data_IF_962338123847
#
_entry.id   IF_962338123847
#
_cell.length_a   1.000
_cell.length_b   1.000
_cell.length_c   1.000
_cell.angle_alpha   90.00
_cell.angle_beta   90.00
_cell.angle_gamma   90.00
#
_symmetry.space_group_name_H-M   'P 1'
#
loop_
_entity.id
_entity.type
_entity.pdbx_description
1 polymer ?
#
# COMPACT_ATOMS: atom_id res chain seq x y z
N UNK A 1 3.57 -8.66 14.31
CA UNK A 1 3.96 -10.01 13.41
C UNK A 1 5.05 -9.58 13.34
N UNK A 2 6.09 -10.81 12.94
CA UNK A 2 7.53 -10.97 12.36
C UNK A 2 7.78 -10.61 11.01
N UNK A 3 8.33 -9.55 10.63
CA UNK A 3 9.41 -9.27 9.14
C UNK A 3 9.54 -10.86 9.08
N UNK A 4 9.71 -11.81 9.38
CA UNK A 4 10.22 -13.22 8.48
C UNK A 4 8.70 -14.09 8.38
N UNK A 5 7.42 -13.01 8.47
CA UNK A 5 6.44 -13.85 8.25
C UNK A 5 6.23 -12.98 7.32
N UNK A 6 6.76 -12.76 6.38
CA UNK A 6 5.99 -11.59 5.21
C UNK A 6 5.92 -12.56 3.83
N UNK A 7 5.26 -12.66 3.05
CA UNK A 7 5.25 -13.40 1.57
C UNK A 7 5.83 -12.72 0.93
N UNK A 8 6.31 -11.00 1.37
CA UNK A 8 6.79 -10.19 0.30
C UNK A 8 8.42 -9.79 0.90
N UNK A 9 9.62 -10.13 -0.39
CA UNK A 9 10.80 -9.77 0.68
C UNK A 9 10.93 -7.60 0.59
N UNK A 10 10.29 -7.30 1.34
CA UNK A 10 10.44 -5.76 2.25
C UNK A 10 10.33 -6.24 3.69
N UNK A 11 10.89 -5.22 4.07
CA UNK A 11 11.24 -5.27 6.10
C UNK A 11 10.07 -4.10 6.41
N UNK A 12 8.84 -4.36 7.35
CA UNK A 12 7.96 -2.86 6.71
C UNK A 12 8.57 -2.29 8.57
N UNK A 13 9.74 -2.23 9.18
CA UNK A 13 10.03 -1.55 9.65
C UNK A 13 10.67 -0.05 9.01
N UNK A 14 11.07 -0.19 7.36
CA UNK A 14 11.37 0.68 7.26
C UNK A 14 10.04 1.75 5.76
N UNK A 15 9.10 1.22 6.52
CA UNK A 15 7.98 2.27 6.06
C UNK A 15 7.49 2.54 7.02
N UNK A 16 5.95 2.86 6.60
CA UNK A 16 4.35 2.62 7.64
C UNK A 16 3.35 1.97 6.77
N UNK A 17 2.86 1.51 7.84
CA UNK A 17 1.31 0.94 7.45
C UNK A 17 0.15 2.16 7.31
N UNK A 18 -0.24 2.08 5.91
CA UNK A 18 -1.39 2.75 5.58
C UNK A 18 -2.78 1.72 5.99
N UNK A 19 -2.76 1.15 6.23
CA UNK A 19 -3.70 -0.03 6.31
C UNK A 19 -3.71 -1.48 6.86
N UNK A 20 -4.02 -2.11 7.80
CA UNK A 20 -3.70 -3.50 7.96
C UNK A 20 -5.30 -4.15 7.86
N UNK A 21 -5.55 -4.93 7.48
CA UNK A 21 -6.39 -6.30 8.49
C UNK A 21 -5.81 -7.50 8.31
N UNK A 22 -5.88 -7.93 9.94
CA UNK A 22 -5.66 -9.40 10.94
C UNK A 22 -6.83 -10.20 10.41
N UNK A 23 -6.79 -11.47 10.08
CA UNK A 23 -8.25 -12.53 10.08
C UNK A 23 -7.38 -13.59 11.02
N UNK A 24 -8.00 -13.81 11.48
CA UNK A 24 -7.82 -14.83 12.67
C UNK A 24 -8.78 -16.05 12.76
N UNK A 25 -7.72 -17.26 12.55
CA UNK A 25 -8.87 -18.64 12.13
C UNK A 25 -8.85 -19.49 13.51
N UNK A 26 -9.61 -20.20 13.90
CA UNK A 26 -9.51 -21.29 15.04
C UNK A 26 -11.08 -20.73 16.10
N UNK A 27 -11.08 -21.74 17.69
CA UNK A 27 -11.34 -21.29 18.25
C UNK A 27 -10.37 -20.63 19.04
N UNK A 28 -10.97 -18.94 19.23
CA UNK A 28 -10.43 -17.88 20.17
C UNK A 28 -11.46 -17.18 21.05
N UNK A 29 -10.89 -16.33 21.91
CA UNK A 29 -11.67 -15.72 22.49
C UNK A 29 -11.42 -13.67 21.84
N UNK A 30 -12.42 -13.16 21.23
CA UNK A 30 -12.51 -11.77 20.58
C UNK A 30 -11.94 -11.15 21.38
N UNK A 31 -12.03 -11.27 22.31
CA UNK A 31 -11.24 -10.42 23.54
C UNK A 31 -9.99 -10.33 24.22
N UNK A 32 -9.23 -11.35 23.98
CA UNK A 32 -7.82 -11.64 23.61
C UNK A 32 -7.30 -11.33 22.24
N UNK A 33 -8.02 -11.67 20.87
CA UNK A 33 -7.53 -11.15 20.12
C UNK A 33 -7.15 -9.45 19.76
N UNK A 34 -8.56 -8.44 19.99
CA UNK A 34 -8.41 -7.25 20.45
C UNK A 34 -7.42 -6.75 21.25
N UNK A 35 -7.64 -7.13 22.93
CA UNK A 35 -6.04 -7.34 23.37
C UNK A 35 -4.69 -7.24 22.55
N UNK A 36 -4.57 -8.26 22.09
CA UNK A 36 -3.25 -8.52 21.00
C UNK A 36 -2.93 -7.66 20.15
N UNK A 37 -4.26 -7.05 19.54
CA UNK A 37 -4.10 -6.32 18.17
C UNK A 37 -3.70 -4.82 18.53
N UNK A 38 -4.46 -4.51 19.99
CA UNK A 38 -4.17 -3.26 20.44
C UNK A 38 -2.55 -3.03 20.86
N UNK A 39 -2.58 -4.41 21.77
CA UNK A 39 -0.71 -4.19 21.86
C UNK A 39 0.20 -4.26 21.07
N UNK A 40 0.01 -4.65 19.89
CA UNK A 40 0.49 -4.56 18.37
C UNK A 40 0.67 -3.08 18.06
N UNK A 41 -0.33 -2.56 17.99
CA UNK A 41 -0.58 -1.14 17.45
C UNK A 41 0.43 -0.30 18.47
N UNK A 42 1.20 -0.79 19.78
CA UNK A 42 1.42 0.06 20.62
C UNK A 42 3.09 1.18 19.54
N UNK A 43 3.44 0.28 19.09
CA UNK A 43 4.77 1.06 18.13
C UNK A 43 3.75 1.86 16.92
N UNK A 44 3.49 3.39 17.05
CA UNK A 44 2.49 3.69 16.42
C UNK A 44 3.32 4.47 15.43
N UNK A 45 4.71 4.69 15.56
CA UNK A 45 5.60 4.83 14.46
C UNK A 45 5.10 4.54 13.48
N UNK A 46 4.94 3.18 13.33
CA UNK A 46 5.18 2.35 11.90
C UNK A 46 3.23 2.29 11.48
N UNK A 47 2.68 3.24 11.79
CA UNK A 47 1.20 3.54 11.34
C UNK A 47 1.39 4.55 11.36
N UNK A 48 0.45 5.19 9.48
CA UNK A 48 0.13 6.62 9.47
C UNK A 48 -1.02 7.23 10.85
N UNK A 49 -0.93 8.20 10.85
CA UNK A 49 -1.91 9.14 11.96
C UNK A 49 -2.93 9.71 11.32
N UNK A 50 -2.85 10.18 9.72
CA UNK A 50 -4.08 10.12 9.51
C UNK A 50 -5.25 9.69 9.04
N UNK A 51 -4.81 8.61 9.44
CA UNK A 51 -6.04 7.35 8.54
C UNK A 51 -6.24 7.00 10.35
N UNK A 52 -7.17 7.56 10.58
CA UNK A 52 -7.43 7.03 12.14
C UNK A 52 -8.17 5.57 12.20
N UNK A 53 -8.12 4.43 13.05
CA UNK A 53 -8.13 3.59 13.49
C UNK A 53 -8.27 2.05 11.88
N UNK A 54 -6.77 2.60 11.43
CA UNK A 54 -6.41 2.03 10.05
C UNK A 54 -6.66 0.52 10.44
N UNK A 55 -6.03 -0.54 11.38
CA UNK A 55 -6.36 -1.83 11.55
C UNK A 55 -7.50 -2.52 12.04
N UNK A 56 -8.03 -3.09 11.19
CA UNK A 56 -9.20 -4.16 10.94
C UNK A 56 -8.95 -5.45 11.29
N UNK A 57 -9.77 -6.26 12.13
CA UNK A 57 -9.44 -7.13 12.59
C UNK A 57 -10.59 -8.72 12.44
N UNK A 58 -10.51 -9.70 11.83
CA UNK A 58 -11.65 -10.60 12.20
C UNK A 58 -11.40 -11.71 12.25
N UNK A 59 -12.18 -12.58 12.99
CA UNK A 59 -12.05 -13.70 13.47
C UNK A 59 -12.94 -14.80 12.65
N UNK A 60 -12.41 -15.82 12.49
CA UNK A 60 -13.56 -17.02 11.71
C UNK A 60 -13.32 -18.20 12.73
N UNK A 61 -14.32 -19.05 13.20
CA UNK A 61 -14.20 -19.93 14.22
C UNK A 61 -13.56 -21.70 13.13
N UNK A 62 -13.75 -21.40 11.84
CA UNK A 62 -13.16 -22.10 11.25
C UNK A 62 -11.63 -22.62 10.40
N UNK A 63 -10.97 -23.33 11.23
CA UNK A 63 -9.71 -22.87 11.24
C UNK A 63 -8.96 -23.49 9.40
N UNK A 64 -8.28 -23.67 9.41
CA UNK A 64 -7.30 -24.15 7.97
C UNK A 64 -6.79 -25.59 7.61
N UNK A 65 -6.84 -26.33 6.81
CA UNK A 65 -6.73 -27.91 7.03
C UNK A 65 -5.15 -27.99 7.94
N UNK A 66 -5.38 -28.86 8.81
CA UNK A 66 -3.87 -29.49 9.43
C UNK A 66 -3.38 -28.36 10.63
N UNK A 67 -4.05 -27.49 10.51
CA UNK A 67 -4.06 -26.56 12.09
C UNK A 67 -5.14 -26.13 12.50
N UNK A 68 -4.29 -25.72 14.45
CA UNK A 68 -6.03 -25.46 15.33
C UNK A 68 -6.03 -23.98 15.40
N UNK A 69 -5.07 -23.40 14.71
CA UNK A 69 -5.39 -21.89 14.74
C UNK A 69 -4.21 -21.03 14.03
N UNK A 70 -4.70 -20.13 13.18
CA UNK A 70 -3.61 -19.50 12.06
C UNK A 70 -4.20 -17.55 11.71
N UNK A 71 -2.75 -17.00 11.64
CA UNK A 71 -3.35 -16.09 11.24
C UNK A 71 -3.34 -15.15 10.18
N UNK A 72 -3.70 -14.49 9.35
CA UNK A 72 -4.00 -13.83 8.37
C UNK A 72 -3.53 -12.63 8.21
N UNK A 73 -2.25 -12.04 7.71
CA UNK A 73 -2.47 -10.27 7.87
C UNK A 73 -2.04 -9.91 6.61
N UNK A 74 -2.62 -9.32 6.13
CA UNK A 74 -2.58 -8.52 4.93
C UNK A 74 -2.53 -6.79 5.25
N UNK A 75 -0.97 -6.09 4.93
CA UNK A 75 -0.65 -5.10 5.67
C UNK A 75 -0.44 -4.14 3.84
N UNK A 76 -0.97 -3.23 4.15
CA UNK A 76 -1.07 -2.05 2.79
C UNK A 76 0.15 -0.97 3.73
N UNK A 77 1.49 -1.73 3.23
CA UNK A 77 2.80 -0.39 3.41
C UNK A 77 3.22 0.03 2.94
N UNK A 78 3.67 1.53 2.85
CA UNK A 78 4.95 2.41 1.82
C UNK A 78 6.43 1.40 1.67
N UNK A 79 6.36 0.48 2.85
CA UNK A 79 7.91 -0.30 2.31
C UNK A 79 8.01 -1.76 1.59
N UNK A 80 6.41 -0.94 0.46
CA UNK A 80 6.54 -2.22 -0.38
C UNK A 80 7.03 -1.60 -1.90
N UNK A 81 7.69 0.14 -1.77
CA UNK A 81 8.52 0.52 -2.36
C UNK A 81 9.88 0.12 -2.78
N UNK A 82 10.15 -0.66 -1.80
CA UNK A 82 11.26 -1.15 -1.67
C UNK A 82 11.51 -2.47 -2.78
N UNK A 83 10.49 -2.89 -3.13
CA UNK A 83 10.20 -4.43 -3.98
C UNK A 83 10.19 -3.32 -5.32
N UNK A 84 9.35 -2.62 -5.31
CA UNK A 84 9.66 -2.02 -6.55
C UNK A 84 10.71 -1.00 -7.66
N UNK A 85 11.60 -1.02 -6.03
CA UNK A 85 12.60 -0.11 -6.07
C UNK A 85 14.12 -0.92 -6.98
N UNK A 86 13.75 -2.22 -6.31
CA UNK A 86 14.60 -3.46 -7.10
C UNK A 86 14.34 -4.06 -8.11
N UNK A 87 13.22 -4.14 -8.54
CA UNK A 87 12.59 -4.31 -9.95
C UNK A 87 13.11 -3.62 -10.93
N UNK A 88 12.95 -2.22 -10.30
CA UNK A 88 13.21 -1.08 -11.72
C UNK A 88 14.61 -0.88 -11.97
N UNK A 89 15.41 -1.08 -10.75
CA UNK A 89 16.93 -1.23 -10.93
C UNK A 89 17.22 -2.34 -12.14
N UNK A 90 16.78 -3.96 -12.24
CA UNK A 90 16.52 -4.84 -12.68
C UNK A 90 16.58 -4.82 -13.95
N UNK A 91 15.52 -4.22 -14.37
CA UNK A 91 14.79 -3.97 -15.52
C UNK A 91 15.71 -2.46 -16.00
N UNK A 92 15.91 -1.50 -15.34
CA UNK A 92 16.71 -0.65 -15.92
C UNK A 92 18.03 -0.86 -16.48
N UNK A 93 19.08 -2.44 -15.63
CA UNK A 93 19.96 -2.96 -16.27
C UNK A 93 20.10 -3.43 -17.40
N UNK A 94 18.73 -4.26 -17.61
CA UNK A 94 18.31 -4.95 -18.74
C UNK A 94 18.04 -4.45 -19.84
N UNK A 95 17.02 -3.41 -20.25
CA UNK A 95 16.77 -2.44 -20.95
C UNK A 95 17.44 -1.12 -21.51
N UNK A 96 18.45 -0.85 -20.41
CA UNK A 96 19.55 -0.10 -21.47
C UNK A 96 20.59 -0.58 -21.61
N UNK A 97 20.79 -2.01 -21.76
CA UNK A 97 21.32 -2.90 -23.13
C UNK A 97 20.83 -3.86 -24.63
N UNK A 98 19.07 -3.35 -24.37
CA UNK A 98 18.34 -3.70 -25.30
C UNK A 98 18.39 -5.12 -25.11
N UNK A 99 18.85 -5.89 -23.81
CA UNK A 99 18.67 -7.53 -23.55
C UNK A 99 17.16 -7.96 -23.71
N UNK A 100 17.11 -8.87 -24.64
CA UNK A 100 16.07 -9.57 -24.86
C UNK A 100 14.23 -8.94 -25.33
N UNK A 101 15.03 -7.40 -25.76
CA UNK A 101 13.90 -6.60 -25.82
C UNK A 101 13.50 -6.87 -27.25
N UNK A 102 13.83 -7.84 -28.35
CA UNK A 102 12.98 -7.61 -29.53
C UNK A 102 12.39 -9.17 -29.98
N UNK A 103 12.33 -9.78 -28.12
CA UNK A 103 11.26 -10.83 -28.32
C UNK A 103 10.14 -9.99 -28.02
N UNK A 104 9.80 -8.92 -27.42
CA UNK A 104 8.82 -8.33 -27.15
C UNK A 104 8.13 -7.47 -28.39
N UNK A 105 9.44 -6.88 -28.90
CA UNK A 105 8.98 -5.79 -30.09
C UNK A 105 8.31 -6.93 -31.22
N UNK A 106 9.48 -7.64 -31.27
CA UNK A 106 9.01 -9.12 -32.20
C UNK A 106 7.01 -9.43 -32.63
N UNK A 107 6.86 -9.01 -31.28
CA UNK A 107 5.43 -9.44 -31.28
C UNK A 107 4.52 -8.17 -31.17
N UNK A 108 4.94 -7.19 -31.51
CA UNK A 108 4.23 -5.99 -31.87
C UNK A 108 4.47 -4.86 -31.24
N UNK A 109 5.27 -5.27 -30.23
CA UNK A 109 5.44 -4.10 -28.68
C UNK A 109 6.29 -3.18 -29.52
N UNK A 110 6.12 -1.66 -28.45
CA UNK A 110 6.47 -0.12 -29.01
C UNK A 110 7.65 -0.01 -28.08
N UNK A 111 8.85 -0.28 -28.40
CA UNK A 111 10.14 0.16 -26.90
C UNK A 111 10.14 1.36 -26.50
N UNK A 112 8.71 2.23 -26.64
CA UNK A 112 8.82 3.50 -25.89
C UNK A 112 7.52 2.66 -24.52
N UNK A 113 6.93 1.63 -25.00
CA UNK A 113 6.07 1.26 -23.89
C UNK A 113 6.58 0.52 -22.31
N UNK A 114 8.15 0.35 -22.90
CA UNK A 114 9.04 -0.02 -21.77
C UNK A 114 9.36 1.38 -21.20
N UNK A 115 9.61 2.31 -21.90
CA UNK A 115 10.09 3.30 -21.30
C UNK A 115 8.65 4.21 -20.51
N UNK A 116 7.17 3.94 -21.02
CA UNK A 116 6.46 4.38 -20.20
C UNK A 116 5.86 3.62 -18.99
N UNK A 117 5.75 2.45 -18.91
CA UNK A 117 5.84 1.26 -17.82
C UNK A 117 6.82 1.57 -16.82
N UNK A 118 8.72 1.51 -17.36
CA UNK A 118 9.20 2.09 -16.30
C UNK A 118 9.04 3.28 -15.31
N UNK A 119 8.66 4.21 -15.68
CA UNK A 119 8.27 5.41 -15.74
C UNK A 119 6.77 5.63 -14.61
N UNK A 120 5.94 4.71 -15.25
CA UNK A 120 4.75 4.82 -14.05
C UNK A 120 5.25 3.95 -12.80
N UNK A 121 6.16 2.80 -13.33
CA UNK A 121 6.68 2.45 -11.78
C UNK A 121 7.77 3.07 -10.74
N UNK A 122 8.09 4.30 -11.35
CA UNK A 122 8.96 5.07 -10.70
C UNK A 122 7.85 6.27 -10.29
N UNK A 123 7.28 6.34 -10.75
CA UNK A 123 5.40 7.33 -9.92
C UNK A 123 4.82 6.77 -8.96
N UNK A 124 4.75 5.46 -9.09
CA UNK A 124 4.50 4.39 -7.86
C UNK A 124 5.25 4.87 -6.47
N UNK A 125 6.60 4.47 -6.55
CA UNK A 125 7.47 4.62 -5.83
C UNK A 125 7.43 5.96 -5.29
N UNK A 126 7.23 6.63 -5.85
CA UNK A 126 7.01 8.08 -5.74
C UNK A 126 5.86 8.64 -4.67
N UNK A 127 4.83 7.94 -5.07
CA UNK A 127 3.86 8.23 -4.08
C UNK A 127 3.88 7.43 -2.79
N UNK A 128 4.18 6.33 -2.72
CA UNK A 128 4.72 5.83 -1.76
C UNK A 128 5.64 6.08 -0.89
N UNK A 129 6.45 7.04 -1.20
CA UNK A 129 7.15 7.85 -0.30
C UNK A 129 6.85 9.11 0.01
N UNK A 130 5.88 9.77 -0.38
CA UNK A 130 4.83 10.66 -0.68
C UNK A 130 4.12 10.83 0.81
N UNK A 131 3.29 9.68 0.97
CA UNK A 131 2.14 8.86 2.18
C UNK A 131 3.15 8.39 2.83
N UNK A 132 4.64 8.09 3.01
CA UNK A 132 5.08 7.70 4.17
C UNK A 132 5.94 9.10 5.30
N UNK A 133 6.31 10.10 4.15
CA UNK A 133 6.55 11.65 4.47
C UNK A 133 5.58 12.38 5.57
N UNK A 134 4.15 12.08 4.83
CA UNK A 134 2.75 12.43 4.96
C UNK A 134 2.59 12.84 6.26
N UNK A 135 2.33 13.31 6.82
CA UNK A 135 1.87 14.18 8.23
C UNK A 135 0.29 14.70 8.20
N UNK A 136 -0.51 14.55 9.31
CA UNK A 136 -1.49 15.05 9.39
C UNK A 136 -2.12 16.05 8.85
N UNK A 137 -0.99 17.12 9.03
CA UNK A 137 -1.02 19.01 8.32
C UNK A 137 -0.98 18.61 7.05
N UNK A 138 -0.53 17.93 6.05
CA UNK A 138 -0.23 18.07 4.61
C UNK A 138 -1.71 17.00 4.57
N UNK A 139 -2.13 16.46 5.06
CA UNK A 139 -3.52 15.57 4.57
C UNK A 139 -5.08 16.24 4.75
N UNK A 140 -4.92 16.92 5.94
CA UNK A 140 -6.27 18.53 6.22
C UNK A 140 -5.92 19.28 5.26
N UNK A 141 -4.97 20.03 4.28
CA UNK A 141 -4.70 21.44 3.47
C UNK A 141 -5.25 20.33 2.16
N UNK A 142 -4.79 19.32 1.75
CA UNK A 142 -5.44 18.54 0.42
C UNK A 142 -7.02 18.33 0.72
N UNK A 143 -6.76 18.14 1.70
CA UNK A 143 -8.49 17.80 1.72
C UNK A 143 -9.60 18.99 1.81
N UNK A 144 -9.46 20.18 2.27
CA UNK A 144 -9.61 21.51 2.12
C UNK A 144 -9.53 21.71 0.95
N UNK A 145 -8.49 21.55 0.04
CA UNK A 145 -8.37 22.29 -1.13
C UNK A 145 -9.19 21.62 -1.89
N UNK A 146 -9.40 19.86 -1.57
CA UNK A 146 -10.26 19.04 -2.62
C UNK A 146 -11.96 19.61 -2.77
N UNK A 147 -12.12 19.92 -1.55
CA UNK A 147 -13.40 20.48 -1.17
C UNK A 147 -13.97 22.20 -1.39
N UNK A 148 -12.63 23.02 -1.57
CA UNK A 148 -12.73 24.21 -2.42
C UNK A 148 -12.94 23.81 -3.92
N UNK A 149 -12.37 23.11 -4.13
CA UNK A 149 -12.23 22.79 -5.58
C UNK A 149 -13.64 22.21 -6.40
N UNK A 150 -14.31 21.18 -4.87
CA UNK A 150 -15.83 20.46 -5.29
C UNK A 150 -16.72 21.82 -5.62
N UNK A 151 -16.82 22.33 -4.30
CA UNK A 151 -18.09 23.54 -4.00
C UNK A 151 -17.52 24.27 -5.14
N UNK A 152 -16.56 25.10 -5.71
CA UNK A 152 -16.58 25.94 -6.77
C UNK A 152 -16.91 25.17 -7.80
N UNK A 153 -16.80 23.94 -8.75
CA UNK A 153 -17.27 23.03 -9.48
C UNK A 153 -19.00 23.18 -9.56
N UNK A 154 -19.05 23.32 -8.46
CA UNK A 154 -21.05 22.80 -8.00
C UNK A 154 -21.30 23.91 -8.48
N UNK A 155 -21.04 25.59 -7.58
CA UNK A 155 -21.54 26.84 -7.78
C UNK A 155 -21.41 26.74 -9.14
N UNK A 156 -20.62 26.50 -9.87
CA UNK A 156 -20.06 27.28 -11.74
C UNK A 156 -21.32 26.40 -12.55
N UNK A 157 -21.53 25.51 -12.00
CA UNK A 157 -22.61 24.53 -12.93
C UNK A 157 -23.79 25.45 -12.37
N UNK A 158 -24.45 25.29 -11.11
CA UNK A 158 -25.28 26.06 -10.93
C UNK A 158 -25.64 27.73 -11.62
N UNK A 159 -24.74 28.18 -11.80
CA UNK A 159 -24.86 29.98 -12.63
C UNK A 159 -24.73 29.55 -14.38
N UNK A 160 -24.34 28.42 -14.46
CA UNK A 160 -24.98 27.81 -16.23
C UNK A 160 -26.37 27.54 -16.96
N UNK A 161 -26.58 27.16 -15.55
CA UNK A 161 -28.48 26.64 -15.32
C UNK A 161 -29.49 27.66 -15.11
N UNK A 162 -29.43 29.36 -15.26
CA UNK A 162 -29.96 29.97 -14.72
C UNK A 162 -29.84 30.88 -16.15
#
# INVERSE_FOLDING_TARGET
FDAKNMMVACDPRHGKYLTVAAIFRGQMSMKEVDEQMVNAQKNAEHYVEWIPNNVKTAVCDIPPKGLKMSGTFIGNTTAIQGLFKRISEQFSSMFRRKAFLHWYTGEGMDEMEFSESGSNVIDVISEYQQYQEATIDDVVYDTEESDDEQTMAEDGARRNES
#
